data_IF_039096538459
#
_entry.id   IF_039096538459
#
_cell.length_a   1.000
_cell.length_b   1.000
_cell.length_c   1.000
_cell.angle_alpha   90.00
_cell.angle_beta   90.00
_cell.angle_gamma   90.00
#
_symmetry.space_group_name_H-M   'P 1'
#
loop_
_entity.id
_entity.type
_entity.pdbx_description
1 polymer ?
#
# COMPACT_ATOMS: atom_id res chain seq x y z
N UNK A 1 -3.87 0.80 -3.27
CA UNK A 1 -4.08 0.73 -1.59
C UNK A 1 -2.74 -0.53 -1.28
N UNK A 2 -1.87 0.08 -0.59
CA UNK A 2 -0.77 -0.79 -0.41
C UNK A 2 -0.49 -1.12 1.10
N UNK A 3 -1.83 -0.48 1.74
CA UNK A 3 -1.64 -1.36 3.56
C UNK A 3 -3.06 0.11 4.40
N UNK A 4 -3.27 0.02 5.53
CA UNK A 4 -3.87 0.28 6.55
C UNK A 4 -3.33 0.73 8.03
N UNK A 5 -3.76 1.28 8.36
CA UNK A 5 -3.10 1.76 9.81
C UNK A 5 -4.03 1.17 10.58
N UNK A 6 -3.64 0.25 11.45
CA UNK A 6 -4.71 -0.83 12.21
C UNK A 6 -4.59 -0.44 13.37
N UNK A 7 -3.28 0.31 14.41
CA UNK A 7 -3.73 0.45 15.78
C UNK A 7 -2.36 1.34 15.96
N UNK A 8 -2.31 1.67 17.00
CA UNK A 8 -1.20 2.23 17.78
C UNK A 8 0.09 1.65 18.35
N UNK A 9 1.35 2.35 18.63
CA UNK A 9 2.57 1.70 19.03
C UNK A 9 2.95 2.69 19.90
N UNK A 10 2.67 2.67 21.57
CA UNK A 10 3.56 3.54 22.04
C UNK A 10 2.85 4.49 22.51
N UNK A 11 3.15 5.80 23.11
CA UNK A 11 2.52 7.34 23.08
C UNK A 11 3.08 8.09 22.46
N UNK A 12 4.26 8.26 21.87
CA UNK A 12 4.56 8.71 21.48
C UNK A 12 4.66 9.31 19.45
N UNK A 13 3.07 8.62 19.55
CA UNK A 13 2.54 8.94 18.49
C UNK A 13 3.04 8.11 16.93
N UNK A 14 3.46 6.92 17.71
CA UNK A 14 3.85 5.79 16.42
C UNK A 14 2.12 5.05 16.16
N UNK A 15 2.04 4.50 15.06
CA UNK A 15 1.35 3.42 14.30
C UNK A 15 1.34 2.57 14.03
N UNK A 16 0.77 1.82 14.26
CA UNK A 16 1.10 0.05 13.36
C UNK A 16 0.16 0.05 12.02
N UNK A 17 1.22 -0.84 11.50
CA UNK A 17 0.31 -0.55 9.77
C UNK A 17 0.46 -2.53 9.72
N UNK A 18 -0.74 -2.52 8.58
CA UNK A 18 -0.84 -3.80 7.99
C UNK A 18 -0.58 -3.54 7.01
N UNK A 19 0.52 -3.69 6.26
CA UNK A 19 1.52 -4.04 4.97
C UNK A 19 0.67 -4.84 4.07
N UNK A 20 -0.34 -4.84 3.24
CA UNK A 20 -0.14 -5.39 1.95
C UNK A 20 0.86 -5.55 0.65
N UNK A 21 2.10 -5.11 1.13
CA UNK A 21 3.06 -5.33 -0.09
C UNK A 21 3.91 -6.88 0.27
N UNK A 22 4.41 -7.30 -0.72
CA UNK A 22 5.38 -8.86 -0.41
C UNK A 22 6.45 -8.72 -0.54
N UNK A 23 7.74 -8.17 0.38
CA UNK A 23 7.67 -8.53 1.66
C UNK A 23 6.95 -7.09 2.44
N UNK A 24 6.53 -7.21 3.72
CA UNK A 24 5.38 -6.54 4.02
C UNK A 24 6.28 -5.30 4.43
N UNK A 25 7.78 -5.48 4.66
CA UNK A 25 8.88 -4.12 5.30
C UNK A 25 8.81 -2.86 3.98
N UNK A 26 8.32 -3.38 2.40
CA UNK A 26 8.57 -2.80 1.40
C UNK A 26 7.45 -1.35 1.40
N UNK A 27 6.37 -1.48 1.79
CA UNK A 27 5.66 0.06 2.24
C UNK A 27 6.33 0.64 3.15
N UNK A 28 7.22 0.64 3.80
CA UNK A 28 8.54 1.54 3.81
C UNK A 28 9.60 2.36 2.96
N UNK A 29 9.66 1.75 2.37
CA UNK A 29 10.39 2.08 1.15
C UNK A 29 9.79 3.18 0.35
N UNK A 30 8.10 3.26 0.10
CA UNK A 30 7.28 3.81 -0.74
C UNK A 30 7.18 5.65 0.06
N UNK A 31 7.61 6.93 -0.78
CA UNK A 31 7.56 7.87 0.02
C UNK A 31 7.03 8.94 -1.31
N UNK A 32 6.39 9.87 -0.97
CA UNK A 32 5.53 9.83 0.27
C UNK A 32 4.13 8.93 0.16
N UNK A 33 3.88 8.82 1.52
CA UNK A 33 2.08 7.99 1.33
C UNK A 33 1.55 9.00 0.92
N UNK A 34 0.01 8.68 0.27
CA UNK A 34 -1.07 9.03 0.20
C UNK A 34 -2.35 8.48 1.47
N UNK A 35 -3.13 9.22 2.00
CA UNK A 35 -4.30 8.61 2.80
C UNK A 35 -5.63 9.82 2.24
N UNK A 36 -6.92 9.20 2.42
CA UNK A 36 -7.97 9.99 1.77
C UNK A 36 -8.75 10.14 3.31
N UNK A 37 -9.06 11.57 3.94
CA UNK A 37 -9.86 11.76 4.88
C UNK A 37 -10.89 12.70 4.15
N UNK A 38 -12.15 12.71 4.71
CA UNK A 38 -13.29 13.99 3.92
C UNK A 38 -13.34 13.89 2.59
N UNK A 39 -13.33 12.65 1.64
CA UNK A 39 -12.92 12.48 0.36
C UNK A 39 -11.43 13.54 -0.17
N UNK A 40 -10.66 14.45 0.55
CA UNK A 40 -9.66 14.86 0.26
C UNK A 40 -8.27 14.16 0.27
N UNK A 41 -7.78 13.59 -0.88
CA UNK A 41 -6.36 13.64 -0.87
C UNK A 41 -5.14 14.68 0.58
N UNK A 42 -4.39 13.59 0.79
CA UNK A 42 -3.35 14.17 1.76
C UNK A 42 -2.29 13.08 1.88
N UNK A 43 -0.84 14.06 1.88
CA UNK A 43 0.01 13.28 1.96
C UNK A 43 0.39 13.19 3.15
N UNK A 44 1.07 11.88 3.79
CA UNK A 44 2.19 11.66 5.16
C UNK A 44 3.37 11.25 4.80
N UNK A 45 3.69 12.10 5.23
CA UNK A 45 5.78 12.36 5.48
C UNK A 45 5.81 11.18 6.27
N UNK A 46 6.69 10.11 6.47
CA UNK A 46 6.84 8.79 7.07
C UNK A 46 8.60 9.45 7.67
N UNK A 47 9.00 9.63 8.76
CA UNK A 47 10.39 10.08 9.37
C UNK A 47 10.96 8.67 9.79
N UNK A 48 9.76 7.43 10.44
CA UNK A 48 11.04 6.38 10.59
C UNK A 48 10.29 5.46 10.78
N UNK A 49 10.24 4.01 10.49
CA UNK A 49 9.62 3.06 10.88
C UNK A 49 10.27 1.68 10.43
N UNK A 50 9.68 0.77 11.17
CA UNK A 50 10.52 -0.72 11.35
C UNK A 50 9.53 -1.58 11.44
N UNK A 51 9.92 -3.05 11.00
CA UNK A 51 9.09 -4.16 11.05
C UNK A 51 9.32 -4.33 12.83
N UNK A 52 7.70 -4.50 13.95
CA UNK A 52 8.09 -5.04 14.79
C UNK A 52 6.92 -6.81 14.39
N UNK A 53 7.86 -7.67 14.76
CA UNK A 53 7.31 -8.86 14.81
C UNK A 53 6.60 -9.13 13.34
N UNK A 54 5.07 -9.35 13.55
CA UNK A 54 4.50 -10.00 12.16
C UNK A 54 4.09 -8.47 11.49
N UNK A 55 3.91 -6.88 12.16
CA UNK A 55 3.17 -6.11 11.69
C UNK A 55 4.90 -4.76 11.53
N UNK A 56 4.37 -4.04 10.73
CA UNK A 56 5.23 -2.65 10.25
C UNK A 56 4.52 -1.49 11.23
N UNK A 57 5.76 -0.95 12.26
CA UNK A 57 5.33 0.60 12.78
C UNK A 57 6.36 1.74 12.07
N UNK A 58 5.20 2.80 11.77
CA UNK A 58 6.07 3.93 11.14
C UNK A 58 5.85 5.47 11.99
N UNK A 59 6.64 5.90 12.17
CA UNK A 59 6.70 7.08 12.68
C UNK A 59 5.79 8.10 11.74
N UNK A 60 5.14 9.22 12.13
CA UNK A 60 4.05 10.04 10.78
C UNK A 60 4.76 11.36 11.44
N UNK A 61 5.28 12.53 10.30
CA UNK A 61 5.33 13.33 10.58
C UNK A 61 4.43 14.55 11.03
N UNK A 62 4.76 15.18 12.53
CA UNK A 62 3.76 16.24 12.85
C UNK A 62 3.18 15.32 13.68
N UNK A 63 2.86 14.27 13.89
CA UNK A 63 2.09 13.08 15.02
C UNK A 63 3.02 12.54 16.00
N UNK A 64 3.16 13.25 17.23
CA UNK A 64 3.75 13.50 18.43
C UNK A 64 2.77 12.60 19.96
N UNK A 65 1.79 12.56 19.68
CA UNK A 65 1.20 11.75 20.55
C UNK A 65 -0.18 10.72 20.29
N UNK A 66 -0.38 9.88 21.31
CA UNK A 66 -1.45 8.94 21.23
C UNK A 66 -2.57 9.19 20.79
N UNK A 67 -3.49 10.51 20.84
CA UNK A 67 -4.58 10.68 20.51
C UNK A 67 -4.41 11.54 18.74
N UNK A 68 -3.28 12.10 18.59
CA UNK A 68 -3.41 12.33 17.02
C UNK A 68 -3.14 11.00 16.16
N UNK A 69 -2.19 10.30 16.88
CA UNK A 69 -2.26 8.85 16.08
C UNK A 69 -3.51 8.28 15.94
N UNK A 70 -4.08 8.38 17.22
CA UNK A 70 -5.65 7.76 17.05
C UNK A 70 -6.60 8.00 15.97
N UNK A 71 -6.39 8.91 15.94
CA UNK A 71 -7.06 9.67 14.86
C UNK A 71 -6.73 9.10 13.23
N UNK A 72 -6.08 8.77 13.16
CA UNK A 72 -5.28 7.79 11.68
C UNK A 72 -5.77 6.31 11.95
N UNK A 73 -6.32 5.70 12.75
CA UNK A 73 -6.82 4.13 12.68
C UNK A 73 -7.81 4.37 11.73
N UNK A 74 -7.86 3.08 11.25
CA UNK A 74 -8.67 3.08 9.91
C UNK A 74 -8.50 4.14 8.83
N UNK A 75 -7.48 3.99 8.57
CA UNK A 75 -6.99 4.98 7.32
C UNK A 75 -6.02 4.11 6.84
N UNK A 76 -6.83 4.26 4.99
CA UNK A 76 -5.92 3.46 4.10
C UNK A 76 -4.68 3.94 3.41
N UNK A 77 -3.89 3.57 3.44
CA UNK A 77 -2.50 4.54 2.52
C UNK A 77 -2.83 3.62 1.18
N UNK A 78 -1.99 4.95 0.58
CA UNK A 78 -2.05 4.34 -0.81
C UNK A 78 -0.52 5.11 -1.26
N UNK A 79 0.15 5.03 -2.75
CA UNK A 79 0.70 5.57 -2.84
C UNK A 79 0.74 5.69 -4.70
N UNK A 80 1.50 6.84 -5.32
CA UNK A 80 0.96 6.53 -6.53
C UNK A 80 2.16 5.20 -7.11
N UNK A 81 1.69 5.24 -8.43
CA UNK A 81 2.02 3.91 -9.28
C UNK A 81 3.45 4.07 -9.94
N UNK A 82 3.92 5.85 -9.94
CA UNK A 82 4.92 5.99 -10.32
C UNK A 82 6.33 5.67 -9.35
N UNK A 83 5.49 5.26 -8.27
CA UNK A 83 6.34 4.81 -6.38
C UNK A 83 6.98 3.32 -6.69
N UNK A 84 6.36 2.80 -7.44
CA UNK A 84 6.25 0.89 -7.86
C UNK A 84 7.76 0.92 -8.91
N UNK A 85 8.38 -0.37 -8.10
CA UNK A 85 9.91 -0.31 -8.70
C UNK A 85 9.26 -0.60 -10.32
N UNK A 86 10.56 -0.13 -11.18
CA UNK A 86 10.06 -0.29 -12.52
C UNK A 86 10.23 -2.07 -12.45
N UNK A 87 9.44 -2.48 -13.17
CA UNK A 87 9.53 -3.99 -13.29
C UNK A 87 10.80 -4.71 -14.15
N UNK A 88 11.59 -5.61 -13.90
CA UNK A 88 12.25 -6.20 -14.72
C UNK A 88 11.32 -7.03 -15.97
N UNK A 89 11.90 -7.05 -17.08
CA UNK A 89 11.05 -7.77 -18.48
C UNK A 89 10.78 -8.88 -17.89
N UNK A 90 9.10 -9.09 -17.58
CA UNK A 90 9.27 -10.56 -17.26
C UNK A 90 8.61 -10.63 -15.33
N UNK A 91 8.59 -9.65 -14.64
CA UNK A 91 8.18 -9.90 -13.29
C UNK A 91 6.23 -9.26 -13.70
N UNK A 92 5.68 -9.44 -13.44
CA UNK A 92 4.07 -8.95 -12.97
C UNK A 92 3.85 -9.08 -11.46
N UNK A 93 3.28 -7.70 -11.46
CA UNK A 93 2.50 -7.10 -10.36
C UNK A 93 1.31 -8.40 -10.06
N UNK A 94 0.81 -8.62 -9.16
CA UNK A 94 -0.36 -9.45 -8.85
C UNK A 94 -1.78 -8.97 -9.49
N UNK A 95 -1.40 -7.36 -9.27
CA UNK A 95 -2.62 -6.45 -9.70
C UNK A 95 -2.65 -6.65 -11.54
N UNK A 96 -1.81 -6.98 -12.18
CA UNK A 96 -1.50 -7.09 -13.87
C UNK A 96 -2.13 -8.52 -14.09
N UNK A 97 -2.15 -9.36 -13.16
CA UNK A 97 -2.33 -10.76 -13.59
C UNK A 97 -4.12 -11.08 -13.93
N UNK A 98 -5.11 -10.06 -13.03
CA UNK A 98 -6.63 -10.15 -13.29
C UNK A 98 -7.06 -9.55 -14.72
N UNK A 99 -6.05 -9.18 -15.40
CA UNK A 99 -6.29 -8.94 -16.71
C UNK A 99 -5.97 -9.53 -17.62
N UNK A 100 -4.98 -10.59 -17.20
CA UNK A 100 -4.56 -11.56 -18.20
C UNK A 100 -5.40 -12.65 -19.10
N UNK A 101 -5.90 -13.55 -17.69
CA UNK A 101 -7.41 -14.21 -17.61
C UNK A 101 -8.37 -14.20 -18.78
N UNK A 102 -8.73 -13.22 -18.29
CA UNK A 102 -10.06 -12.64 -19.54
C UNK A 102 -9.38 -12.52 -21.04
N UNK A 103 -8.06 -12.05 -21.35
CA UNK A 103 -7.76 -11.93 -23.15
C UNK A 103 -7.61 -13.49 -23.30
N UNK A 104 -6.69 -14.39 -22.70
CA UNK A 104 -6.57 -15.79 -23.02
C UNK A 104 -7.84 -16.44 -23.61
N UNK A 105 -8.98 -16.36 -22.78
CA UNK A 105 -10.44 -16.83 -22.94
C UNK A 105 -10.91 -16.33 -24.23
N UNK A 106 -10.62 -14.92 -24.77
CA UNK A 106 -11.28 -14.33 -25.89
C UNK A 106 -10.35 -14.59 -26.85
N UNK A 107 -9.19 -14.76 -26.91
CA UNK A 107 -8.19 -15.44 -28.10
C UNK A 107 -8.30 -16.55 -28.34
N UNK A 108 -9.25 -17.76 -27.30
CA UNK A 108 -9.24 -18.88 -27.83
C UNK A 108 -10.65 -19.14 -28.47
N UNK A 109 -11.55 -18.60 -28.01
CA UNK A 109 -13.07 -18.19 -29.11
C UNK A 109 -12.69 -17.57 -30.93
N UNK A 110 -11.59 -16.58 -31.01
CA UNK A 110 -11.88 -16.32 -31.67
C UNK A 110 -11.09 -16.91 -33.09
N UNK A 111 -10.05 -18.21 -32.84
CA UNK A 111 -9.58 -19.13 -33.41
C UNK A 111 -10.01 -20.37 -33.92
N UNK A 112 -11.59 -20.53 -32.93
CA UNK A 112 -12.66 -21.32 -33.09
C UNK A 112 -13.34 -20.68 -34.27
N UNK A 113 -13.69 -19.77 -34.43
CA UNK A 113 -14.54 -19.18 -35.32
C UNK A 113 -14.32 -18.82 -36.77
N UNK A 114 -13.27 -19.38 -37.20
CA UNK A 114 -12.91 -18.82 -38.29
C UNK A 114 -13.04 -20.80 -39.09
N UNK A 115 -14.52 -20.68 -39.28
CA UNK A 115 -14.98 -21.66 -40.20
C UNK A 115 -15.92 -21.14 -41.27
#
# INVERSE_FOLDING_TARGET
MVGTINGLFGVQGWVKIFSHTQPRKNILSYKPWHIQIDEQWQTLEIVNGREQSKTIVAKIKDIDNREQARAMIGIDVYIEKSQLPKLKKGEHYWEDLIGLEWLIDQILYLEKCKI
#
